data_IF_305139613955
#
_entry.id   IF_305139613955
#
_cell.length_a   1.000
_cell.length_b   1.000
_cell.length_c   1.000
_cell.angle_alpha   90.00
_cell.angle_beta   90.00
_cell.angle_gamma   90.00
#
_symmetry.space_group_name_H-M   'P 1'
#
loop_
_entity.id
_entity.type
_entity.pdbx_description
1 polymer ?
#
# COMPACT_ATOMS: atom_id res chain seq x y z
N UNK A 1 14.45 13.17 6.14
CA UNK A 1 12.71 13.53 7.19
C UNK A 1 12.30 14.00 8.13
N UNK A 2 12.31 14.61 8.92
CA UNK A 2 12.55 14.93 10.52
C UNK A 2 11.32 14.54 11.04
N UNK A 3 11.16 14.07 11.95
CA UNK A 3 10.26 13.59 13.03
C UNK A 3 9.49 14.88 13.58
N UNK A 4 8.38 15.12 13.47
CA UNK A 4 7.73 16.04 13.98
C UNK A 4 6.37 15.80 14.84
N UNK A 5 5.59 16.73 15.39
CA UNK A 5 4.51 16.08 15.90
C UNK A 5 3.48 15.52 15.00
N UNK A 6 2.51 14.97 15.34
CA UNK A 6 1.93 14.04 14.68
C UNK A 6 0.41 14.47 14.75
N UNK A 7 -0.24 15.41 13.97
CA UNK A 7 -1.49 16.09 14.16
C UNK A 7 -2.22 15.13 12.74
N UNK A 8 -1.64 14.94 11.70
CA UNK A 8 -2.54 14.16 10.44
C UNK A 8 -1.40 12.85 10.17
N UNK A 9 -2.50 11.99 10.31
CA UNK A 9 -1.67 10.97 9.47
C UNK A 9 -2.15 10.52 7.88
N UNK A 10 -1.01 9.68 7.19
CA UNK A 10 -1.45 9.53 5.81
C UNK A 10 -1.76 8.28 5.55
N UNK A 11 -2.72 7.45 5.68
CA UNK A 11 -2.89 6.14 5.02
C UNK A 11 -3.10 5.94 3.56
N UNK A 12 -2.39 4.80 3.64
CA UNK A 12 -2.09 4.18 2.26
C UNK A 12 -2.35 3.45 2.03
N UNK A 13 -3.92 2.79 0.91
CA UNK A 13 -4.26 1.40 0.83
C UNK A 13 -4.10 1.02 -0.45
N UNK A 14 -3.73 -0.05 -0.55
CA UNK A 14 -3.40 -0.68 -2.20
C UNK A 14 -4.46 -2.04 -2.05
N UNK A 15 -5.47 -2.23 -2.89
CA UNK A 15 -6.27 -2.76 -3.22
C UNK A 15 -6.34 -3.71 -4.93
N UNK A 16 -7.47 -4.34 -5.53
CA UNK A 16 -7.77 -4.85 -6.44
C UNK A 16 -8.29 -4.06 -7.29
N UNK A 17 -8.19 -3.74 -8.56
CA UNK A 17 -9.52 -3.18 -9.41
C UNK A 17 -10.64 -3.91 -9.56
N UNK A 18 -10.42 -5.21 -9.62
CA UNK A 18 -11.58 -6.55 -10.20
C UNK A 18 -11.54 -7.41 -8.95
N UNK A 19 -12.83 -7.84 -9.25
CA UNK A 19 -13.40 -8.88 -7.96
C UNK A 19 -12.28 -10.51 -8.27
N UNK A 20 -12.79 -11.11 -7.60
CA UNK A 20 -12.84 -13.07 -8.22
C UNK A 20 -11.25 -13.18 -7.30
N UNK A 21 -11.08 -11.91 -6.41
CA UNK A 21 -9.93 -12.64 -5.42
C UNK A 21 -9.84 -12.69 -4.39
N UNK A 22 -11.00 -13.76 -3.90
CA UNK A 22 -11.17 -14.10 -2.59
C UNK A 22 -11.12 -12.73 -1.99
N UNK A 23 -10.83 -13.20 -0.26
CA UNK A 23 -11.13 -12.39 0.59
C UNK A 23 -9.54 -10.87 0.76
N UNK A 24 -8.50 -11.22 -0.05
CA UNK A 24 -7.46 -10.10 -1.08
C UNK A 24 -7.76 -8.61 -0.48
N UNK A 25 -8.79 -7.80 -1.28
CA UNK A 25 -9.00 -6.56 -0.40
C UNK A 25 -9.57 -6.28 0.87
N UNK A 26 -10.47 -6.95 0.52
CA UNK A 26 -11.44 -6.74 2.12
C UNK A 26 -10.66 -7.13 3.72
N UNK A 27 -9.64 -7.93 3.27
CA UNK A 27 -9.26 -7.98 4.40
C UNK A 27 -7.92 -6.93 4.80
N UNK A 28 -7.13 -6.23 3.78
CA UNK A 28 -6.75 -5.18 3.96
C UNK A 28 -6.94 -4.05 3.71
N UNK A 29 -8.49 -3.46 3.74
CA UNK A 29 -9.45 -2.58 4.66
C UNK A 29 -9.73 -2.79 5.83
N UNK A 30 -10.39 -3.89 5.93
CA UNK A 30 -10.56 -4.08 7.57
C UNK A 30 -9.01 -3.81 8.49
N UNK A 31 -7.96 -4.21 7.60
CA UNK A 31 -6.89 -3.64 8.41
C UNK A 31 -6.67 -1.98 8.61
N UNK A 32 -6.83 -1.79 7.52
CA UNK A 32 -6.64 -0.40 7.69
C UNK A 32 -7.87 0.91 8.73
N UNK A 33 -8.71 0.05 8.61
CA UNK A 33 -10.38 0.51 8.70
C UNK A 33 -10.09 0.58 10.71
N UNK A 34 -9.99 -0.73 11.23
CA UNK A 34 -9.18 -1.29 12.30
C UNK A 34 -8.30 0.17 13.31
N UNK A 35 -7.39 -0.11 12.69
CA UNK A 35 -6.00 1.30 13.18
C UNK A 35 -6.56 2.67 12.90
N UNK A 36 -7.52 3.22 11.90
CA UNK A 36 -7.72 4.16 11.70
C UNK A 36 -8.69 4.41 13.03
N UNK A 37 -9.38 3.57 12.96
CA UNK A 37 -10.44 3.44 14.11
C UNK A 37 -10.41 3.89 15.88
N UNK A 38 -9.09 3.01 15.99
CA UNK A 38 -8.64 3.20 16.95
C UNK A 38 -7.80 4.01 17.45
N UNK A 39 -7.02 5.07 16.36
CA UNK A 39 -6.25 5.83 16.39
C UNK A 39 -6.75 7.31 16.47
N UNK A 40 -7.95 7.64 15.56
CA UNK A 40 -8.62 8.76 15.01
C UNK A 40 -10.27 8.30 15.84
N UNK A 41 -10.60 10.20 16.04
CA UNK A 41 -11.55 10.47 16.52
C UNK A 41 -12.63 11.40 15.46
N UNK A 42 -11.72 11.96 14.28
CA UNK A 42 -12.53 12.74 13.51
C UNK A 42 -11.48 12.69 12.03
N UNK A 43 -12.40 12.49 11.04
CA UNK A 43 -11.66 12.86 9.97
C UNK A 43 -10.81 14.08 9.62
N UNK A 44 -10.80 14.80 10.77
CA UNK A 44 -9.81 15.74 10.28
C UNK A 44 -8.70 14.98 10.32
N UNK A 45 -8.06 14.26 11.50
CA UNK A 45 -7.00 13.77 11.49
C UNK A 45 -6.04 12.52 10.89
N UNK A 46 -6.79 12.14 9.32
CA UNK A 46 -6.41 11.82 8.40
C UNK A 46 -6.44 12.04 7.07
N UNK A 47 -5.43 11.55 6.37
CA UNK A 47 -6.11 11.65 4.84
C UNK A 47 -5.53 10.24 4.36
N UNK A 48 -6.51 9.57 3.33
CA UNK A 48 -6.76 8.34 3.05
C UNK A 48 -6.22 8.59 1.38
N UNK A 49 -5.10 7.85 0.83
CA UNK A 49 -4.68 7.83 -0.40
C UNK A 49 -5.00 6.26 -0.88
N UNK A 50 -6.24 5.44 -1.82
CA UNK A 50 -6.57 4.62 -2.44
C UNK A 50 -6.02 4.30 -3.96
N UNK A 51 -5.35 3.20 -3.83
CA UNK A 51 -5.17 2.35 -4.69
C UNK A 51 -6.07 0.97 -4.99
N UNK A 52 -6.48 1.03 -6.22
CA UNK A 52 -7.04 0.08 -6.91
C UNK A 52 -8.63 0.64 -6.70
N UNK A 53 -9.70 0.04 -7.33
CA UNK A 53 -10.83 0.57 -7.80
C UNK A 53 -12.19 -0.13 -6.59
N UNK A 54 -11.85 -1.35 -6.00
CA UNK A 54 -11.96 -1.93 -5.29
C UNK A 54 -12.29 -1.07 -3.78
N UNK A 55 -11.12 -0.49 -3.86
CA UNK A 55 -11.08 -0.18 -2.31
C UNK A 55 -11.80 1.50 -2.14
N UNK A 56 -11.35 1.87 -3.63
CA UNK A 56 -12.10 3.17 -3.80
C UNK A 56 -13.82 3.33 -3.36
N UNK A 57 -14.44 2.71 -4.14
CA UNK A 57 -15.86 2.12 -3.78
C UNK A 57 -16.08 1.68 -2.73
N UNK A 58 -15.61 0.64 -1.87
CA UNK A 58 -15.88 0.54 -0.82
C UNK A 58 -15.38 1.69 0.47
N UNK A 59 -14.52 2.19 0.01
CA UNK A 59 -14.71 3.79 1.10
C UNK A 59 -15.50 4.79 1.28
N UNK A 60 -15.77 4.96 -0.38
CA UNK A 60 -16.54 6.27 -0.62
C UNK A 60 -18.54 5.85 -0.16
N UNK A 61 -18.66 4.16 -0.34
CA UNK A 61 -19.97 3.79 -0.38
C UNK A 61 -19.75 4.30 1.68
N UNK A 62 -19.01 3.78 2.31
CA UNK A 62 -18.74 4.22 3.76
C UNK A 62 -18.83 5.77 4.34
N UNK A 63 -18.45 6.73 3.42
CA UNK A 63 -18.17 7.95 3.66
C UNK A 63 -17.29 8.87 3.94
N UNK A 64 -15.88 7.91 3.71
CA UNK A 64 -14.53 8.03 4.08
C UNK A 64 -14.15 9.32 2.68
N UNK A 65 -13.91 9.87 2.81
CA UNK A 65 -12.80 11.03 2.39
C UNK A 65 -11.86 10.81 1.48
N UNK A 66 -11.62 10.53 0.58
CA UNK A 66 -10.39 10.04 -0.53
C UNK A 66 -9.33 10.89 -1.09
N UNK A 67 -8.20 11.47 -0.52
CA UNK A 67 -7.38 12.99 -0.93
C UNK A 67 -6.70 12.08 -2.46
N UNK A 68 -6.51 10.83 -2.62
CA UNK A 68 -6.14 10.93 -4.07
C UNK A 68 -6.48 9.34 -4.17
N UNK A 69 -6.76 9.07 -5.73
CA UNK A 69 -7.12 7.44 -6.17
C UNK A 69 -6.37 7.30 -7.13
N UNK A 70 -6.23 6.02 -7.23
CA UNK A 70 -5.10 5.32 -8.98
C UNK A 70 -5.86 4.19 -8.90
N UNK A 71 -6.52 3.51 -10.14
CA UNK A 71 -6.98 3.36 -10.72
C UNK A 71 -6.01 2.19 -12.23
N UNK A 72 -6.55 1.00 -12.77
CA UNK A 72 -6.24 0.46 -13.77
C UNK A 72 -4.94 0.07 -13.57
N UNK A 73 -4.15 -0.10 -12.45
CA UNK A 73 -3.51 -0.23 -12.27
C UNK A 73 -2.54 -1.68 -12.86
N UNK A 74 -2.08 -2.15 -14.42
CA UNK A 74 -1.77 -3.21 -14.63
C UNK A 74 -1.21 -3.98 -14.01
N UNK A 75 -1.24 -5.55 -14.30
CA UNK A 75 -0.10 -6.00 -13.62
C UNK A 75 1.23 -6.11 -13.17
N UNK A 76 1.69 -6.06 -14.05
CA UNK A 76 3.06 -5.33 -14.28
C UNK A 76 3.75 -4.05 -14.72
N UNK A 77 3.38 -3.14 -13.14
CA UNK A 77 3.45 -1.56 -13.40
C UNK A 77 4.93 -0.90 -14.01
N UNK A 78 4.67 -0.09 -14.72
CA UNK A 78 6.15 0.76 -14.34
C UNK A 78 6.25 1.69 -13.41
N UNK A 79 7.79 1.86 -13.06
CA UNK A 79 7.89 2.68 -11.96
C UNK A 79 7.28 4.06 -12.49
N UNK A 80 7.57 4.43 -13.61
CA UNK A 80 6.83 5.94 -14.20
C UNK A 80 5.03 6.07 -14.33
N UNK A 81 4.43 5.07 -14.46
CA UNK A 81 3.18 4.79 -13.89
C UNK A 81 2.56 4.94 -12.48
N UNK A 82 3.41 4.53 -11.14
CA UNK A 82 3.49 4.52 -10.02
C UNK A 82 3.79 6.00 -9.56
N UNK A 83 4.73 6.54 -10.06
CA UNK A 83 5.83 7.71 -9.88
C UNK A 83 4.99 8.64 -9.25
N UNK A 84 3.77 8.70 -10.18
CA UNK A 84 2.79 10.40 -9.96
C UNK A 84 2.10 9.93 -8.49
N UNK A 85 1.84 9.60 -8.29
CA UNK A 85 0.48 8.66 -6.83
C UNK A 85 1.89 8.79 -5.46
N UNK A 86 2.78 7.97 -5.70
CA UNK A 86 4.22 8.41 -4.97
C UNK A 86 4.75 9.51 -4.69
N UNK A 87 4.91 10.41 -5.99
CA UNK A 87 5.67 11.70 -5.29
C UNK A 87 4.42 12.70 -4.62
N UNK A 88 2.97 12.41 -5.18
CA UNK A 88 1.62 12.86 -4.32
C UNK A 88 2.16 12.58 -2.72
N UNK A 89 1.92 11.37 -2.06
CA UNK A 89 2.09 10.99 -1.04
C UNK A 89 3.61 11.90 -0.17
N UNK A 90 4.30 11.64 -1.07
CA UNK A 90 5.52 12.50 -0.58
C UNK A 90 5.18 14.25 -0.13
N UNK A 91 5.00 14.68 -1.56
CA UNK A 91 4.52 16.09 -1.10
C UNK A 91 3.69 16.19 -0.33
N UNK A 92 2.82 15.82 0.05
CA UNK A 92 1.56 16.16 1.08
C UNK A 92 2.11 15.85 2.42
N UNK A 93 3.39 15.34 2.53
CA UNK A 93 4.43 14.80 4.11
C UNK A 93 5.72 16.41 3.91
N UNK A 94 5.81 16.85 2.57
CA UNK A 94 6.80 17.79 2.34
C UNK A 94 6.18 19.24 2.78
N UNK A 95 4.79 19.25 2.22
CA UNK A 95 3.75 20.63 2.77
C UNK A 95 3.03 20.27 3.90
N UNK A 96 3.43 19.36 4.83
CA UNK A 96 3.22 19.28 6.02
C UNK A 96 1.62 19.09 6.45
N UNK A 97 0.85 18.76 5.05
CA UNK A 97 -0.76 18.35 5.16
C UNK A 97 -0.49 16.65 6.04
N UNK A 98 0.75 15.93 6.00
CA UNK A 98 0.21 14.60 6.49
C UNK A 98 1.95 14.23 7.47
N UNK A 99 1.67 14.02 8.41
CA UNK A 99 3.00 14.05 9.91
C UNK A 99 3.55 12.57 9.58
N UNK A 100 2.56 11.58 9.29
CA UNK A 100 3.33 10.42 8.90
C UNK A 100 2.40 9.76 8.04
N UNK A 101 3.32 8.74 7.41
CA UNK A 101 2.53 8.15 5.78
C UNK A 101 2.49 6.47 6.58
N UNK A 102 1.27 5.78 6.02
CA UNK A 102 1.65 4.12 6.17
C UNK A 102 0.70 3.73 4.75
N UNK A 103 1.55 2.77 4.97
CA UNK A 103 0.99 1.78 3.38
C UNK A 103 0.34 0.39 4.23
N UNK A 104 -0.67 0.32 3.71
CA UNK A 104 -1.58 -1.28 4.19
C UNK A 104 -1.72 -1.79 2.68
N UNK A 105 -1.20 -3.20 2.98
CA UNK A 105 -1.16 -3.68 1.19
C UNK A 105 -1.49 -5.36 1.75
N UNK A 106 -1.42 -6.25 0.82
CA UNK A 106 -1.51 -8.18 0.97
C UNK A 106 -0.02 -8.16 0.54
N UNK A 107 0.71 -8.71 1.70
CA UNK A 107 2.15 -9.31 1.72
C UNK A 107 2.04 -10.89 1.04
N UNK A 108 3.02 -10.89 0.10
CA UNK A 108 2.82 -12.16 -0.55
C UNK A 108 4.00 -13.13 -0.13
N UNK A 109 3.39 -14.25 1.08
CA UNK A 109 3.92 -15.17 1.38
C UNK A 109 4.38 -16.64 0.60
N UNK A 110 3.21 -16.98 0.05
CA UNK A 110 3.01 -18.30 -0.64
C UNK A 110 2.25 -17.94 -2.02
N UNK A 111 1.99 -19.23 -2.82
CA UNK A 111 1.09 -19.54 -3.57
C UNK A 111 -0.41 -19.39 -2.73
N UNK A 112 -0.22 -19.78 -1.51
CA UNK A 112 -1.63 -20.24 -0.92
C UNK A 112 -2.10 -19.43 0.45
N UNK A 113 -0.70 -18.38 0.49
CA UNK A 113 -0.77 -17.53 1.59
C UNK A 113 -0.73 -16.31 1.47
N UNK A 114 -1.47 -15.09 1.65
CA UNK A 114 -1.07 -13.94 1.96
C UNK A 114 -1.24 -13.72 3.05
N UNK A 115 -1.03 -12.34 3.49
CA UNK A 115 -0.94 -11.31 4.90
C UNK A 115 -1.21 -10.04 4.89
N UNK A 116 -2.36 -9.57 5.17
CA UNK A 116 -2.59 -8.03 5.53
C UNK A 116 -1.43 -7.49 6.39
N UNK A 117 -0.79 -6.51 5.87
CA UNK A 117 0.66 -5.33 6.40
C UNK A 117 0.28 -4.38 6.62
N UNK A 118 0.70 -3.55 7.31
CA UNK A 118 1.37 -2.08 7.87
C UNK A 118 2.78 -1.72 7.42
N UNK A 119 2.96 -0.37 6.88
CA UNK A 119 4.47 -0.31 6.79
C UNK A 119 4.35 1.17 7.68
N UNK A 120 4.98 1.83 8.14
CA UNK A 120 4.98 3.13 8.20
C UNK A 120 6.33 3.27 7.87
N UNK A 121 5.52 4.16 6.29
CA UNK A 121 7.02 4.88 5.64
C UNK A 121 7.71 6.36 5.86
N UNK A 122 6.81 7.27 6.46
CA UNK A 122 7.65 8.17 6.81
C UNK A 122 6.78 8.69 8.10
N UNK A 123 8.25 9.49 9.12
CA UNK A 123 9.14 9.62 8.86
C UNK A 123 10.02 7.97 8.35
N UNK A 124 10.94 8.34 8.16
CA UNK A 124 11.93 6.86 8.19
C UNK A 124 12.54 6.88 9.42
N UNK A 125 12.05 5.31 9.82
CA UNK A 125 12.96 4.93 11.14
C UNK A 125 14.13 5.00 11.21
N UNK A 126 14.88 4.96 12.56
CA UNK A 126 16.41 5.03 12.20
C UNK A 126 17.02 3.86 11.77
N UNK A 127 16.42 2.87 12.12
CA UNK A 127 16.60 1.49 11.66
C UNK A 127 16.31 1.20 9.84
N UNK A 128 15.80 2.09 9.55
CA UNK A 128 15.72 2.16 7.64
C UNK A 128 17.00 3.21 7.70
N UNK A 129 17.25 4.07 8.12
CA UNK A 129 18.22 4.76 7.64
C UNK A 129 19.27 4.62 8.14
N UNK A 130 19.76 3.34 8.48
CA UNK A 130 20.91 2.45 8.51
C UNK A 130 21.48 1.85 7.35
N UNK A 131 20.52 1.61 5.93
CA UNK A 131 20.66 1.20 5.16
C UNK A 131 20.95 2.27 4.22
N UNK A 132 20.99 3.52 4.55
CA UNK A 132 21.62 4.57 3.99
C UNK A 132 23.03 5.25 4.31
N UNK A 133 22.91 4.83 5.59
CA UNK A 133 24.23 5.00 6.12
C UNK A 133 25.73 3.88 5.51
N UNK A 134 25.67 2.61 5.55
CA UNK A 134 26.16 2.09 4.53
C UNK A 134 26.35 2.29 3.03
N UNK A 135 25.61 2.67 2.08
CA UNK A 135 25.99 3.37 0.98
C UNK A 135 26.81 4.95 0.90
N UNK A 136 26.38 5.66 1.85
CA UNK A 136 26.61 7.41 2.15
C UNK A 136 27.98 7.14 3.08
N UNK A 137 28.05 6.51 3.99
CA UNK A 137 29.49 6.34 4.62
C UNK A 137 30.77 6.06 4.10
N UNK A 138 30.79 5.89 2.55
CA UNK A 138 31.91 5.67 1.84
C UNK A 138 32.40 6.95 0.83
N UNK A 139 31.64 8.17 0.98
CA UNK A 139 31.54 9.29 0.37
C UNK A 139 31.82 10.36 1.40
N UNK A 140 32.68 11.16 1.19
CA UNK A 140 33.14 12.31 2.00
C UNK A 140 32.39 13.28 1.10
N UNK A 141 31.19 13.17 1.55
CA UNK A 141 30.56 14.68 1.17
C UNK A 141 30.19 15.66 2.41
N UNK A 142 31.11 16.96 2.52
CA UNK A 142 30.95 18.22 2.54
C UNK A 142 31.26 18.99 1.64
N UNK A 143 30.17 20.19 1.80
CA UNK A 143 28.83 20.65 2.77
C UNK A 143 27.68 20.19 1.79
N UNK A 144 27.20 19.37 0.86
CA UNK A 144 26.15 18.88 0.24
C UNK A 144 25.73 17.78 0.34
N UNK A 145 25.59 17.15 1.57
CA UNK A 145 25.21 16.06 2.49
C UNK A 145 23.55 15.87 2.50
N UNK A 146 23.24 17.08 3.12
CA UNK A 146 21.74 17.43 3.21
C UNK A 146 20.99 17.74 1.91
N UNK A 147 21.64 18.67 1.08
CA UNK A 147 21.19 18.89 -0.60
C UNK A 147 20.97 17.19 -1.46
N UNK A 148 21.87 16.59 -1.14
CA UNK A 148 21.89 15.34 -1.65
C UNK A 148 20.67 14.75 -1.15
N UNK A 149 20.73 14.37 0.42
CA UNK A 149 19.80 13.82 0.92
C UNK A 149 18.27 14.38 0.66
N UNK A 150 17.91 15.63 0.61
CA UNK A 150 16.47 16.01 0.17
C UNK A 150 15.81 15.79 -1.44
N UNK A 151 17.13 15.19 -2.12
CA UNK A 151 17.13 14.70 -3.49
C UNK A 151 16.88 12.86 -3.19
N UNK A 152 17.35 12.28 -2.36
CA UNK A 152 17.41 11.07 -2.88
C UNK A 152 16.49 10.26 -1.79
N UNK A 153 15.65 10.96 -0.29
CA UNK A 153 15.08 10.31 0.43
C UNK A 153 13.70 10.43 -0.33
N UNK A 154 13.38 11.64 -1.27
CA UNK A 154 11.70 11.26 -2.07
C UNK A 154 11.89 9.97 -3.09
N UNK A 155 13.12 9.72 -3.88
CA UNK A 155 13.80 8.71 -4.45
C UNK A 155 13.35 7.28 -3.92
N UNK A 156 14.20 7.35 -2.95
CA UNK A 156 14.05 6.01 -1.93
C UNK A 156 12.52 5.52 -1.19
N UNK A 157 11.58 6.78 -0.86
CA UNK A 157 10.25 6.08 -0.27
C UNK A 157 9.50 6.40 -1.87
N UNK A 158 9.26 6.62 -2.85
CA UNK A 158 8.92 6.23 -4.21
C UNK A 158 9.01 4.48 -4.97
N UNK A 159 10.47 4.53 -4.64
CA UNK A 159 10.89 3.11 -4.49
C UNK A 159 10.56 2.22 -3.74
N UNK A 160 10.34 2.48 -2.55
CA UNK A 160 9.50 1.67 -1.60
C UNK A 160 8.07 1.62 -1.59
N UNK A 161 7.29 2.47 -2.00
CA UNK A 161 5.95 2.57 -2.76
C UNK A 161 5.75 1.50 -3.93
N UNK A 162 6.72 1.65 -4.46
CA UNK A 162 6.57 1.03 -5.91
C UNK A 162 7.18 -0.86 -5.92
N UNK A 163 7.87 -1.00 -4.66
CA UNK A 163 8.18 -2.65 -4.38
C UNK A 163 7.40 -2.76 -3.57
N UNK A 164 6.48 -2.09 -3.01
CA UNK A 164 4.89 -2.60 -2.07
C UNK A 164 4.08 -3.34 -2.95
N UNK A 165 3.63 -1.94 -4.00
CA UNK A 165 3.16 -2.48 -4.77
C UNK A 165 2.74 -3.55 -5.67
N UNK A 166 4.16 -3.96 -5.93
CA UNK A 166 4.85 -5.31 -6.76
C UNK A 166 4.40 -6.36 -6.03
N UNK A 167 4.61 -6.53 -4.75
CA UNK A 167 4.33 -7.25 -3.67
C UNK A 167 2.87 -7.35 -3.64
N UNK A 168 2.26 -6.29 -3.17
CA UNK A 168 0.66 -6.44 -3.73
C UNK A 168 -0.19 -7.30 -4.75
N UNK A 169 0.51 -7.26 -5.85
CA UNK A 169 -0.02 -7.24 -7.14
C UNK A 169 0.42 -8.49 -7.26
N UNK A 170 1.51 -9.46 -7.05
CA UNK A 170 2.01 -10.78 -6.42
C UNK A 170 0.61 -11.34 -5.94
N UNK A 171 0.08 -10.87 -4.44
CA UNK A 171 -0.56 -11.33 -3.19
C UNK A 171 -1.94 -11.55 -4.30
N UNK A 172 -2.27 -10.64 -4.88
CA UNK A 172 -3.19 -10.04 -5.77
C UNK A 172 -3.62 -11.56 -6.75
N UNK A 173 -2.52 -11.87 -7.65
CA UNK A 173 -2.49 -12.70 -8.44
C UNK A 173 -2.91 -13.99 -7.53
N UNK A 174 -2.20 -14.46 -6.89
CA UNK A 174 -2.12 -15.66 -5.96
C UNK A 174 -3.80 -16.07 -5.25
N UNK A 175 -4.38 -14.51 -4.82
CA UNK A 175 -6.15 -15.02 -3.98
C UNK A 175 -6.14 -15.17 -5.47
N UNK A 176 -6.44 -14.58 -6.72
CA UNK A 176 -7.61 -14.65 -7.77
C UNK A 176 -7.12 -16.14 -8.27
N UNK A 177 -5.85 -16.95 -8.49
CA UNK A 177 -5.55 -17.97 -8.62
C UNK A 177 -6.40 -19.14 -8.01
N UNK A 178 -6.10 -18.99 -6.67
CA UNK A 178 -6.88 -19.84 -5.55
C UNK A 178 -8.65 -19.55 -5.47
N UNK A 179 -8.86 -18.37 -5.86
CA UNK A 179 -10.25 -17.78 -6.02
C UNK A 179 -10.59 -19.09 -6.59
N UNK A 180 -10.33 -18.86 -8.12
CA UNK A 180 -10.66 -19.74 -9.45
C UNK A 180 -10.51 -20.61 -9.20
N UNK A 181 -9.40 -21.72 -8.42
CA UNK A 181 -9.09 -22.97 -8.48
C UNK A 181 -10.38 -23.41 -7.64
N UNK A 182 -11.00 -23.08 -6.40
CA UNK A 182 -11.95 -23.66 -5.23
C UNK A 182 -12.93 -23.31 -6.17
N UNK A 183 -13.38 -22.32 -7.11
CA UNK A 183 -14.59 -22.15 -7.65
C UNK A 183 -14.44 -23.47 -8.29
N UNK A 184 -13.86 -23.96 -9.01
CA UNK A 184 -13.70 -25.08 -10.14
C UNK A 184 -13.77 -26.47 -9.64
N UNK A 185 -13.56 -26.37 -8.59
CA UNK A 185 -13.42 -27.43 -8.00
C UNK A 185 -14.42 -27.84 -7.04
N UNK A 186 -14.77 -26.86 -6.53
CA UNK A 186 -16.40 -27.14 -5.85
C UNK A 186 -17.96 -27.35 -7.31
N UNK A 187 -17.64 -26.62 -8.37
CA UNK A 187 -18.05 -27.08 -9.83
C UNK A 187 -18.53 -28.46 -10.17
N UNK A 188 -16.78 -28.70 -9.63
CA UNK A 188 -16.45 -30.51 -10.37
C UNK A 188 -17.55 -30.91 -8.96
N UNK A 189 -17.59 -31.04 -7.90
CA UNK A 189 -18.39 -31.83 -6.90
C UNK A 189 -19.53 -31.54 -7.64
N UNK A 190 -20.06 -30.46 -7.24
CA UNK A 190 -22.24 -30.24 -8.05
C UNK A 190 -22.12 -31.06 -9.08
N UNK A 191 -21.11 -31.05 -9.97
CA UNK A 191 -21.52 -32.10 -11.42
C UNK A 191 -21.59 -33.38 -11.15
N UNK A 192 -20.53 -33.45 -10.35
CA UNK A 192 -20.39 -35.25 -9.70
C UNK A 192 -21.44 -35.65 -8.76
N UNK A 193 -21.88 -34.90 -8.05
CA UNK A 193 -23.43 -34.76 -7.44
C UNK A 193 -24.35 -35.06 -8.02
N UNK A 194 -24.27 -33.97 -8.94
CA UNK A 194 -26.14 -34.46 -9.99
C UNK A 194 -26.07 -35.49 -10.66
N UNK A 195 -24.84 -36.32 -11.32
CA UNK A 195 -25.60 -37.44 -11.79
C UNK A 195 -24.79 -38.87 -10.96
N UNK A 196 -24.71 -38.41 -9.43
CA UNK A 196 -25.08 -39.48 -9.09
C UNK A 196 -26.86 -39.40 -8.36
N UNK A 197 -27.34 -38.39 -8.76
CA UNK A 197 -28.98 -38.77 -8.35
C UNK A 197 -30.06 -38.83 -10.10
#
# INVERSE_FOLDING_TARGET
>A
LVEREVKRVGYMVITSDRGLAGAYSANVLKHMIRDIEKRHQSSDEYSIIVLGQIGASFLKNRGYEIENTLTDIPDQPSFKAIQAIAKRAVDLYAEERIDELHVYYSHYMSVIENKPRSKKLLPLSPEDSSLGHGALSSYEFEPDKEAILKVLLPQYIESLIYGTILDAKASEHASRMNAMKNASDNAGETVSYTHLT
#
